data_IF_307515376450
#
_entry.id   IF_307515376450
#
_cell.length_a   1.000
_cell.length_b   1.000
_cell.length_c   1.000
_cell.angle_alpha   90.00
_cell.angle_beta   90.00
_cell.angle_gamma   90.00
#
_symmetry.space_group_name_H-M   'P 1'
#
loop_
_entity.id
_entity.type
_entity.pdbx_description
1 polymer ?
#
# COMPACT_ATOMS: atom_id res chain seq x y z
N UNK A 1 11.87 -3.95 18.14
CA UNK A 1 12.41 -5.10 18.44
C UNK A 1 13.28 -5.26 19.25
N UNK A 2 12.69 -6.75 20.12
CA UNK A 2 13.42 -7.34 21.70
C UNK A 2 14.12 -8.47 20.76
N UNK A 3 15.21 -8.86 20.88
CA UNK A 3 15.16 -10.86 20.82
C UNK A 3 14.81 -11.08 22.62
N UNK A 4 13.95 -12.25 22.20
CA UNK A 4 13.86 -13.16 23.16
C UNK A 4 14.71 -14.23 23.61
N UNK A 5 15.97 -14.24 22.74
CA UNK A 5 17.49 -14.78 22.64
C UNK A 5 18.37 -13.94 23.48
N UNK A 6 19.43 -14.34 24.08
CA UNK A 6 21.00 -13.56 24.36
C UNK A 6 21.79 -13.26 22.99
N UNK A 7 22.76 -12.17 23.00
CA UNK A 7 23.48 -11.87 21.86
C UNK A 7 24.35 -12.91 22.17
N UNK A 8 24.89 -14.15 23.47
CA UNK A 8 25.64 -14.99 23.77
C UNK A 8 24.87 -16.46 22.79
N UNK A 9 23.71 -16.62 22.85
CA UNK A 9 23.37 -17.66 22.42
C UNK A 9 23.04 -17.78 20.99
N UNK A 10 22.88 -16.05 20.39
CA UNK A 10 22.61 -16.07 19.21
C UNK A 10 23.79 -16.18 18.23
N UNK A 11 25.12 -15.90 19.00
CA UNK A 11 26.81 -15.99 18.34
C UNK A 11 27.12 -17.30 18.34
N UNK A 12 27.07 -18.29 19.49
CA UNK A 12 26.97 -19.38 19.62
C UNK A 12 25.97 -20.44 18.73
N UNK A 13 25.04 -20.23 18.13
CA UNK A 13 24.04 -20.44 17.33
C UNK A 13 24.57 -20.22 15.74
N UNK A 14 24.55 -19.32 15.72
CA UNK A 14 25.58 -18.59 14.39
C UNK A 14 27.37 -19.47 14.12
N UNK A 15 27.29 -19.50 14.32
CA UNK A 15 28.83 -20.34 14.96
C UNK A 15 28.65 -21.84 14.49
N UNK A 16 27.73 -22.06 14.18
CA UNK A 16 27.27 -23.94 13.91
C UNK A 16 27.22 -23.98 12.73
N UNK A 17 26.99 -23.19 12.19
CA UNK A 17 26.34 -23.08 10.73
C UNK A 17 27.87 -22.56 9.74
N UNK A 18 27.98 -23.20 8.87
CA UNK A 18 29.21 -23.65 7.62
C UNK A 18 29.18 -21.83 7.07
N UNK A 19 30.40 -21.13 6.88
CA UNK A 19 30.61 -20.21 6.64
C UNK A 19 30.09 -20.00 5.14
N UNK A 20 30.21 -20.77 4.30
CA UNK A 20 29.88 -20.65 3.35
C UNK A 20 27.92 -20.82 3.02
N UNK A 21 27.20 -21.19 3.95
CA UNK A 21 25.69 -20.92 4.20
C UNK A 21 25.32 -19.31 3.92
N UNK A 22 26.76 -19.01 4.63
CA UNK A 22 26.29 -17.32 4.62
C UNK A 22 27.28 -16.56 3.33
N UNK A 23 27.65 -17.19 2.32
CA UNK A 23 28.79 -16.70 1.16
C UNK A 23 29.72 -15.82 1.39
N UNK A 24 30.32 -16.66 2.97
CA UNK A 24 31.73 -16.47 3.51
C UNK A 24 33.03 -17.35 3.17
N UNK A 25 34.23 -16.74 4.02
CA UNK A 25 35.33 -18.10 3.25
C UNK A 25 35.52 -18.69 4.48
N UNK A 26 35.38 -18.12 5.63
CA UNK A 26 36.11 -18.76 6.96
C UNK A 26 35.46 -18.61 8.71
N UNK A 27 36.07 -19.25 9.47
CA UNK A 27 35.20 -18.67 10.82
C UNK A 27 35.41 -17.35 11.15
N UNK A 28 36.60 -16.77 10.25
CA UNK A 28 37.07 -15.17 10.87
C UNK A 28 35.97 -14.37 10.74
N UNK A 29 35.51 -14.43 9.33
CA UNK A 29 34.50 -13.74 8.39
C UNK A 29 33.26 -14.09 9.10
N UNK A 30 33.31 -14.84 9.44
CA UNK A 30 31.52 -15.10 10.32
C UNK A 30 31.61 -14.28 11.81
N UNK A 31 32.95 -14.39 12.57
CA UNK A 31 33.17 -13.45 13.53
C UNK A 31 32.72 -11.91 13.21
N UNK A 32 33.83 -11.38 12.07
CA UNK A 32 33.48 -10.12 11.89
C UNK A 32 31.87 -9.63 11.19
N UNK A 33 31.36 -10.73 10.50
CA UNK A 33 30.07 -10.29 10.78
C UNK A 33 28.68 -10.13 11.82
N UNK A 34 29.18 -11.04 12.71
CA UNK A 34 28.59 -10.99 13.84
C UNK A 34 29.02 -9.90 14.54
N UNK A 35 29.90 -9.26 14.61
CA UNK A 35 30.88 -7.99 15.18
C UNK A 35 29.68 -7.25 14.99
N UNK A 36 29.94 -6.94 13.75
CA UNK A 36 29.19 -5.47 12.78
C UNK A 36 27.01 -5.82 12.96
N UNK A 37 26.80 -6.98 13.01
CA UNK A 37 25.27 -7.00 13.05
C UNK A 37 24.87 -7.44 15.02
N UNK A 38 25.41 -7.50 15.73
CA UNK A 38 24.90 -7.89 17.10
C UNK A 38 24.81 -6.64 17.83
N UNK A 39 25.50 -5.34 17.37
CA UNK A 39 24.87 -4.37 17.98
C UNK A 39 23.86 -3.80 17.66
N UNK A 40 23.27 -3.81 16.13
CA UNK A 40 22.13 -3.32 15.49
C UNK A 40 21.50 -4.51 16.40
N UNK A 41 21.23 -5.54 16.62
CA UNK A 41 20.53 -6.62 16.91
C UNK A 41 20.19 -6.40 18.18
N UNK A 42 21.05 -6.07 18.78
CA UNK A 42 20.65 -6.02 20.59
C UNK A 42 20.64 -4.75 20.90
N UNK A 43 21.30 -3.43 20.83
CA UNK A 43 21.14 -2.56 21.11
C UNK A 43 20.11 -1.91 20.60
N UNK A 44 19.07 -1.34 21.48
CA UNK A 44 17.86 -0.68 21.57
C UNK A 44 18.13 0.69 20.78
N UNK A 45 19.42 1.58 21.63
CA UNK A 45 19.77 3.01 21.27
C UNK A 45 20.32 2.74 19.51
N UNK A 46 20.53 1.76 18.82
CA UNK A 46 21.33 2.03 17.81
C UNK A 46 20.15 1.75 16.58
N UNK A 47 19.36 2.69 15.69
CA UNK A 47 18.51 2.38 14.69
C UNK A 47 17.39 1.94 15.61
N UNK A 48 16.83 2.66 16.61
CA UNK A 48 15.74 1.81 17.01
C UNK A 48 13.97 2.08 16.16
N UNK A 49 14.35 2.60 14.96
CA UNK A 49 12.83 3.18 14.38
C UNK A 49 13.52 2.68 12.92
N UNK A 50 12.16 1.56 12.60
CA UNK A 50 12.75 1.76 10.59
C UNK A 50 11.88 2.62 9.94
N UNK A 51 11.47 3.43 10.49
CA UNK A 51 11.09 4.81 9.60
C UNK A 51 11.03 5.86 10.72
N UNK A 52 11.90 6.79 10.98
CA UNK A 52 11.87 8.00 11.75
C UNK A 52 11.19 9.10 10.84
N UNK A 53 10.15 9.65 12.00
CA UNK A 53 9.56 11.05 11.10
C UNK A 53 9.34 12.11 12.06
N UNK A 54 10.63 12.05 13.10
CA UNK A 54 10.47 13.30 14.37
C UNK A 54 11.37 14.37 13.68
N UNK A 55 10.11 15.70 13.81
CA UNK A 55 10.51 16.78 13.96
C UNK A 55 12.19 16.98 13.84
N UNK A 56 12.86 17.84 13.39
CA UNK A 56 14.36 18.17 14.23
C UNK A 56 15.37 17.24 14.11
N UNK A 57 15.21 16.28 13.58
CA UNK A 57 16.04 14.89 13.16
C UNK A 57 16.52 14.74 11.83
N UNK A 58 17.85 14.07 11.69
CA UNK A 58 17.78 13.46 10.48
C UNK A 58 17.23 12.38 10.08
N UNK A 59 15.87 12.71 9.14
CA UNK A 59 15.25 11.52 9.45
C UNK A 59 15.72 10.39 8.34
N UNK A 60 16.74 10.58 7.28
CA UNK A 60 17.46 9.51 6.78
C UNK A 60 19.19 8.41 7.92
N UNK A 61 19.41 9.35 8.24
CA UNK A 61 20.41 8.70 9.25
C UNK A 61 20.14 8.10 10.46
N UNK A 62 19.12 8.77 10.57
CA UNK A 62 18.44 7.84 11.79
C UNK A 62 17.18 6.92 11.83
N UNK A 63 16.68 6.62 10.84
CA UNK A 63 16.07 5.63 10.29
C UNK A 63 17.28 3.71 9.65
N UNK A 64 16.31 2.94 10.15
CA UNK A 64 16.71 1.29 9.91
C UNK A 64 16.38 1.13 8.18
N UNK A 65 16.21 2.04 7.49
CA UNK A 65 16.08 1.42 6.26
C UNK A 65 16.99 1.66 5.66
N UNK A 66 17.52 0.59 4.20
CA UNK A 66 18.30 0.80 2.82
C UNK A 66 17.88 1.20 1.92
N UNK A 67 17.51 2.21 2.24
CA UNK A 67 17.25 3.19 0.68
C UNK A 67 18.28 4.19 0.14
N UNK A 68 18.64 4.34 1.70
CA UNK A 68 19.99 5.20 1.07
C UNK A 68 20.99 4.37 1.56
N UNK A 69 22.38 4.68 1.42
CA UNK A 69 23.95 4.24 1.17
C UNK A 69 24.77 4.94 2.51
N UNK A 70 25.36 4.29 3.07
CA UNK A 70 25.66 4.81 4.51
C UNK A 70 26.48 6.10 4.04
N UNK A 71 26.31 6.97 5.15
CA UNK A 71 27.00 7.98 5.57
C UNK A 71 25.72 8.95 4.07
N UNK A 72 24.97 8.47 3.92
CA UNK A 72 23.84 9.65 3.38
C UNK A 72 22.89 10.68 4.59
N UNK A 73 22.65 11.62 4.33
CA UNK A 73 21.85 12.54 5.04
C UNK A 73 20.77 12.94 4.12
N UNK A 74 19.93 13.18 5.29
CA UNK A 74 18.46 13.82 4.43
C UNK A 74 18.91 14.45 4.04
N UNK A 75 19.91 16.11 4.03
CA UNK A 75 20.13 17.21 3.27
C UNK A 75 20.81 16.53 1.84
N UNK A 76 21.53 15.74 1.49
CA UNK A 76 22.13 14.86 0.42
C UNK A 76 20.75 14.44 -0.08
N UNK A 77 20.09 13.89 0.17
CA UNK A 77 19.31 12.91 -0.46
C UNK A 77 18.04 14.18 -0.99
N UNK A 78 17.49 15.11 -0.51
CA UNK A 78 16.34 16.20 -0.60
C UNK A 78 17.22 16.84 -1.92
N UNK A 79 18.41 17.10 -1.65
CA UNK A 79 19.27 18.21 -2.62
C UNK A 79 19.56 17.44 -4.13
N UNK A 80 20.00 15.91 -4.23
CA UNK A 80 19.81 15.16 -5.24
C UNK A 80 18.61 14.97 -5.73
N UNK A 81 17.72 14.90 -4.82
CA UNK A 81 15.72 14.82 -5.63
C UNK A 81 15.61 16.45 -6.20
N UNK A 82 15.93 17.19 -5.43
CA UNK A 82 15.81 18.26 -5.90
C UNK A 82 15.99 18.94 -7.44
N UNK A 83 17.52 18.16 -7.95
CA UNK A 83 18.08 18.61 -9.27
C UNK A 83 17.10 17.72 -10.62
N UNK A 84 16.62 17.18 -10.09
CA UNK A 84 15.77 16.08 -10.73
C UNK A 84 14.13 16.60 -10.99
N UNK A 85 13.87 17.17 -10.22
CA UNK A 85 12.25 17.91 -10.26
C UNK A 85 12.26 19.00 -11.02
N UNK A 86 11.24 18.94 -12.02
CA UNK A 86 10.52 20.42 -12.82
C UNK A 86 9.44 20.56 -12.29
N UNK A 87 9.56 21.53 -11.72
CA UNK A 87 8.00 22.41 -11.35
C UNK A 87 6.65 22.94 -12.10
N UNK A 88 7.72 22.76 -13.28
CA UNK A 88 6.24 23.56 -14.51
C UNK A 88 5.87 21.97 -14.81
N UNK A 89 6.32 20.66 -14.57
CA UNK A 89 5.84 19.51 -15.33
C UNK A 89 4.74 19.41 -14.31
N UNK A 90 3.63 19.47 -15.78
CA UNK A 90 2.26 18.83 -15.00
C UNK A 90 2.29 17.30 -14.72
N UNK A 91 2.75 16.87 -14.76
CA UNK A 91 3.01 15.00 -14.75
C UNK A 91 4.11 14.70 -14.62
N UNK A 92 4.52 15.05 -13.14
CA UNK A 92 5.99 14.90 -12.73
C UNK A 92 5.40 13.00 -12.60
N UNK A 93 7.03 12.15 -12.45
CA UNK A 93 6.82 10.78 -12.37
C UNK A 93 7.49 10.95 -10.79
N UNK A 94 7.22 9.54 -10.30
CA UNK A 94 7.64 9.38 -8.82
C UNK A 94 9.41 9.36 -8.80
N UNK A 95 10.01 10.35 -9.02
CA UNK A 95 11.60 10.24 -8.94
C UNK A 95 12.00 9.36 -7.75
N UNK A 96 13.04 8.35 -8.02
CA UNK A 96 13.79 7.59 -6.76
C UNK A 96 12.53 6.43 -6.11
N UNK A 97 11.46 6.35 -6.79
CA UNK A 97 10.37 5.26 -6.53
C UNK A 97 10.60 3.76 -6.36
N UNK A 98 12.10 3.33 -7.86
CA UNK A 98 12.43 2.28 -8.20
C UNK A 98 14.26 1.96 -7.59
N UNK A 99 14.58 2.76 -6.62
CA UNK A 99 15.82 3.11 -6.53
C UNK A 99 16.64 3.21 -5.45
N UNK A 100 17.83 2.88 -5.52
CA UNK A 100 18.62 3.14 -3.99
C UNK A 100 19.74 4.17 -4.25
N UNK A 101 19.44 5.20 -3.27
CA UNK A 101 20.36 6.30 -3.68
C UNK A 101 22.08 6.03 -2.75
N UNK A 102 22.83 5.82 -3.52
CA UNK A 102 24.22 5.35 -2.95
C UNK A 102 25.47 6.78 -3.16
N UNK A 103 26.52 6.69 -2.64
CA UNK A 103 27.74 7.16 -2.77
C UNK A 103 28.43 6.39 -3.30
N UNK A 104 28.91 6.86 -4.21
CA UNK A 104 30.11 6.25 -4.94
C UNK A 104 31.52 6.68 -4.46
N UNK A 105 32.94 5.77 -4.73
CA UNK A 105 34.04 5.85 -4.15
C UNK A 105 34.62 7.22 -4.06
N UNK A 106 33.98 8.05 -5.54
CA UNK A 106 34.23 9.50 -5.73
C UNK A 106 33.78 10.36 -4.87
N UNK A 107 32.89 10.06 -4.13
CA UNK A 107 32.24 11.00 -3.06
C UNK A 107 30.90 11.76 -4.03
N UNK A 108 30.53 11.02 -4.95
CA UNK A 108 29.18 11.79 -5.96
C UNK A 108 28.07 10.77 -5.60
N UNK A 109 26.82 11.76 -5.57
CA UNK A 109 25.62 10.46 -5.05
C UNK A 109 25.13 10.20 -6.38
N UNK A 110 24.83 9.19 -6.55
CA UNK A 110 24.01 8.09 -7.99
C UNK A 110 22.91 6.98 -7.13
N UNK A 111 22.21 6.78 -8.12
CA UNK A 111 20.62 5.88 -8.34
C UNK A 111 21.17 4.51 -8.53
N UNK A 112 21.09 3.82 -7.90
CA UNK A 112 20.75 2.14 -8.56
C UNK A 112 19.57 1.93 -8.43
N UNK A 113 19.40 2.05 -9.29
CA UNK A 113 17.90 1.53 -10.44
C UNK A 113 17.78 -0.18 -9.88
N UNK A 114 16.47 -0.17 -9.48
CA UNK A 114 16.08 -1.84 -9.43
C UNK A 114 15.02 -2.33 -10.56
N UNK A 115 16.35 -3.13 -11.71
CA UNK A 115 15.79 -3.17 -13.04
C UNK A 115 16.63 -4.71 -13.57
N UNK A 116 16.14 -5.09 -14.38
CA UNK A 116 16.95 -6.23 -15.02
C UNK A 116 18.76 -5.59 -15.32
N UNK A 117 19.90 -6.40 -14.92
CA UNK A 117 20.96 -5.90 -14.92
C UNK A 117 21.07 -5.00 -13.86
N UNK A 118 20.59 -4.35 -13.25
CA UNK A 118 20.72 -3.57 -12.11
C UNK A 118 20.75 -4.16 -10.67
N UNK A 119 20.37 -3.52 -9.72
CA UNK A 119 20.32 -3.55 -8.15
C UNK A 119 19.13 -4.69 -8.21
N UNK A 120 19.34 -5.91 -7.58
CA UNK A 120 18.19 -7.03 -7.52
C UNK A 120 17.92 -7.55 -8.75
N UNK A 121 18.97 -7.25 -9.93
CA UNK A 121 18.88 -7.84 -11.77
C UNK A 121 18.60 -9.26 -11.40
N UNK A 122 19.03 -10.19 -10.90
CA UNK A 122 18.64 -11.65 -11.12
C UNK A 122 17.18 -11.71 -10.47
N UNK A 123 16.76 -11.03 -9.31
CA UNK A 123 15.18 -11.75 -8.72
C UNK A 123 14.17 -10.74 -9.89
N UNK A 124 14.95 -9.61 -10.74
CA UNK A 124 14.00 -9.00 -11.34
C UNK A 124 13.65 -9.84 -12.67
N UNK A 125 14.96 -10.71 -13.30
CA UNK A 125 14.50 -11.33 -14.25
C UNK A 125 14.34 -12.86 -14.25
N UNK A 126 13.91 -13.32 -12.80
CA UNK A 126 12.66 -14.10 -12.57
C UNK A 126 11.25 -13.95 -12.56
N UNK A 127 10.80 -11.99 -12.16
CA UNK A 127 9.72 -11.67 -12.35
C UNK A 127 9.38 -11.54 -14.15
N UNK A 128 10.03 -11.32 -14.60
CA UNK A 128 9.90 -10.82 -15.95
C UNK A 128 9.97 -12.20 -16.25
N UNK A 129 10.58 -13.42 -16.07
CA UNK A 129 10.31 -14.42 -16.58
C UNK A 129 9.07 -15.07 -16.69
N UNK A 130 8.61 -15.23 -15.43
CA UNK A 130 6.97 -15.63 -14.77
C UNK A 130 5.97 -14.43 -15.53
N UNK A 131 6.36 -13.17 -15.93
CA UNK A 131 5.36 -12.16 -16.44
C UNK A 131 4.80 -12.59 -17.85
N UNK A 132 6.26 -12.90 -18.42
CA UNK A 132 5.79 -13.10 -19.68
C UNK A 132 5.28 -14.81 -20.28
N UNK A 133 5.34 -15.25 -19.34
CA UNK A 133 4.24 -16.61 -18.87
C UNK A 133 3.09 -16.33 -18.75
N UNK A 134 2.96 -15.60 -17.65
CA UNK A 134 1.46 -14.92 -17.56
C UNK A 134 0.61 -14.58 -18.53
N UNK A 135 1.48 -13.84 -19.75
CA UNK A 135 1.27 -12.97 -20.93
C UNK A 135 0.60 -13.92 -21.46
N UNK A 136 0.68 -15.32 -21.84
CA UNK A 136 0.18 -15.86 -22.76
C UNK A 136 -1.33 -16.50 -22.05
N UNK A 137 -1.49 -16.75 -20.66
CA UNK A 137 -2.86 -16.97 -19.91
C UNK A 137 -3.55 -15.63 -20.27
N UNK A 138 -3.37 -14.61 -20.05
CA UNK A 138 -4.04 -13.13 -20.01
C UNK A 138 -5.58 -13.08 -20.87
N UNK A 139 -6.72 -12.76 -20.56
CA UNK A 139 -8.26 -12.82 -20.31
C UNK A 139 -8.47 -11.98 -22.11
N UNK A 140 -6.93 -11.00 -22.19
CA UNK A 140 -7.72 -10.09 -23.31
C UNK A 140 -6.19 -9.12 -23.96
N UNK A 141 -6.23 -8.81 -25.26
CA UNK A 141 -4.96 -7.95 -25.32
C UNK A 141 -4.86 -6.27 -25.04
N UNK A 142 -5.53 -6.19 -23.85
CA UNK A 142 -5.98 -5.07 -22.95
C UNK A 142 -4.63 -5.53 -21.64
N UNK A 143 -5.20 -6.63 -21.24
CA UNK A 143 -4.24 -7.38 -19.95
C UNK A 143 -2.64 -7.50 -20.35
N UNK A 144 -2.35 -8.21 -21.86
CA UNK A 144 -1.43 -8.33 -22.27
C UNK A 144 -0.76 -6.90 -22.17
N UNK A 145 -1.61 -6.51 -22.80
CA UNK A 145 -0.70 -4.93 -22.81
C UNK A 145 0.17 -4.68 -21.30
N UNK A 146 -0.82 -4.51 -20.20
CA UNK A 146 -0.70 -4.44 -18.77
C UNK A 146 0.60 -5.42 -18.62
N UNK A 147 0.73 -6.17 -19.08
CA UNK A 147 1.81 -7.28 -18.61
C UNK A 147 3.43 -6.15 -19.95
N UNK A 148 2.69 -6.36 -20.96
CA UNK A 148 3.87 -6.07 -21.48
C UNK A 148 4.74 -4.77 -21.10
N UNK A 149 3.67 -3.71 -20.74
CA UNK A 149 4.43 -2.48 -20.26
C UNK A 149 5.60 -2.56 -19.02
N UNK A 150 4.95 -3.99 -18.24
CA UNK A 150 5.18 -3.96 -16.54
C UNK A 150 6.71 -4.69 -17.13
N UNK A 151 6.92 -5.55 -17.85
CA UNK A 151 7.77 -6.26 -18.36
C UNK A 151 8.94 -5.05 -18.66
N UNK A 152 8.30 -4.03 -19.69
CA UNK A 152 9.95 -2.90 -20.41
C UNK A 152 9.85 -2.49 -19.47
N UNK A 153 8.73 -1.96 -18.50
CA UNK A 153 9.15 -1.19 -16.65
C UNK A 153 10.62 -1.66 -15.95
N UNK A 154 10.64 -3.23 -15.79
CA UNK A 154 11.13 -3.87 -15.15
C UNK A 154 12.52 -4.21 -15.88
N UNK A 155 12.70 -3.88 -17.24
CA UNK A 155 13.82 -4.19 -17.89
C UNK A 155 14.52 -2.84 -17.92
N UNK A 156 13.64 -1.42 -17.92
CA UNK A 156 14.09 -0.61 -18.24
C UNK A 156 14.41 0.55 -16.87
N UNK A 157 13.86 -0.05 -15.87
CA UNK A 157 13.19 1.32 -14.98
C UNK A 157 13.08 2.69 -15.31
N UNK A 158 12.27 2.70 -16.62
CA UNK A 158 11.77 4.11 -16.49
C UNK A 158 10.48 4.07 -15.66
N UNK A 159 10.27 5.31 -15.18
CA UNK A 159 9.66 5.72 -14.56
C UNK A 159 8.24 6.32 -15.59
N UNK A 160 7.97 6.42 -16.72
CA UNK A 160 7.09 6.81 -17.64
C UNK A 160 6.76 5.79 -18.02
N UNK A 161 7.12 4.67 -18.09
CA UNK A 161 6.74 3.38 -18.51
C UNK A 161 5.95 2.79 -17.77
N UNK A 162 6.53 2.87 -16.21
CA UNK A 162 5.58 2.61 -15.34
C UNK A 162 4.21 3.47 -15.14
N UNK A 163 4.00 4.51 -15.38
CA UNK A 163 3.39 5.79 -15.59
C UNK A 163 2.17 5.43 -16.75
N UNK A 164 2.96 4.47 -17.89
CA UNK A 164 1.69 4.23 -18.79
C UNK A 164 1.36 2.49 -18.54
N UNK A 165 2.31 1.78 -18.12
CA UNK A 165 1.52 0.62 -16.97
C UNK A 165 0.52 0.84 -16.42
N UNK A 166 1.00 2.28 -15.68
CA UNK A 166 -0.82 2.06 -14.22
C UNK A 166 -1.62 2.51 -14.72
N UNK A 167 -1.77 3.45 -15.96
CA UNK A 167 -3.01 3.64 -16.95
C UNK A 167 -3.74 2.43 -17.88
N UNK A 168 -2.51 1.84 -18.17
CA UNK A 168 -2.78 0.37 -18.54
C UNK A 168 -3.84 -0.31 -17.93
N UNK A 169 -3.33 -0.44 -16.56
CA UNK A 169 -4.03 -1.29 -15.41
C UNK A 169 -5.27 -0.98 -15.32
N UNK A 170 -5.53 0.64 -15.36
CA UNK A 170 -6.87 1.26 -14.94
C UNK A 170 -8.06 1.04 -16.16
N UNK A 171 -7.45 1.09 -17.38
CA UNK A 171 -8.23 0.55 -18.17
C UNK A 171 -8.57 -0.57 -18.45
N UNK A 172 -7.62 -1.50 -17.78
CA UNK A 172 -8.77 -3.37 -17.88
C UNK A 172 -9.08 -2.95 -16.68
N UNK A 173 -10.39 -2.88 -16.96
CA UNK A 173 -11.82 -3.26 -16.09
C UNK A 173 -12.34 -4.64 -15.80
N UNK A 174 -12.42 -5.02 -17.28
CA UNK A 174 -12.84 -6.48 -17.81
C UNK A 174 -12.04 -8.17 -17.35
N UNK A 175 -11.09 -7.82 -17.18
CA UNK A 175 -10.22 -9.45 -16.51
C UNK A 175 -10.86 -9.97 -15.37
N UNK A 176 -10.75 -11.13 -15.31
CA UNK A 176 -11.39 -11.63 -13.84
C UNK A 176 -10.38 -12.00 -12.93
N UNK A 177 -9.35 -12.50 -13.62
CA UNK A 177 -8.11 -12.20 -12.97
C UNK A 177 -7.05 -10.85 -13.00
N UNK A 178 -6.77 -10.48 -11.72
CA UNK A 178 -5.97 -9.01 -12.22
C UNK A 178 -4.99 -9.01 -10.56
N UNK A 179 -3.87 -8.43 -11.36
CA UNK A 179 -2.42 -8.42 -10.22
C UNK A 179 -2.09 -7.16 -10.08
N UNK A 180 -1.30 -6.39 -9.21
CA UNK A 180 -0.14 -5.68 -8.90
C UNK A 180 1.13 -6.44 -8.79
N UNK A 181 2.17 -5.66 -9.31
CA UNK A 181 3.21 -6.48 -8.87
C UNK A 181 4.36 -5.45 -9.22
N UNK A 182 4.64 -4.97 -8.52
CA UNK A 182 5.38 -3.43 -8.71
C UNK A 182 6.30 -2.69 -7.21
N UNK A 183 7.22 -2.48 -7.36
CA UNK A 183 7.50 -0.83 -6.57
C UNK A 183 6.03 -0.48 -6.28
N UNK A 184 5.94 0.00 -5.15
CA UNK A 184 4.25 0.68 -5.32
C UNK A 184 4.25 1.54 -3.42
N UNK A 185 4.57 1.23 -2.47
CA UNK A 185 4.18 2.15 -1.51
C UNK A 185 5.57 2.62 -0.76
N UNK A 186 5.36 3.56 0.13
CA UNK A 186 6.60 4.62 0.34
C UNK A 186 6.69 4.36 1.74
N UNK A 187 5.66 3.87 2.10
CA UNK A 187 5.85 4.09 3.59
C UNK A 187 7.08 3.64 4.80
N UNK A 188 8.18 2.48 3.96
CA UNK A 188 9.45 2.18 4.56
C UNK A 188 10.21 3.18 4.22
N UNK A 189 10.17 4.78 3.57
CA UNK A 189 11.05 5.32 3.50
C UNK A 189 10.73 6.91 4.49
N UNK A 190 11.52 7.58 4.99
CA UNK A 190 11.77 8.58 6.10
C UNK A 190 11.25 9.52 5.37
N UNK A 191 11.48 9.73 3.91
CA UNK A 191 11.13 11.12 2.90
C UNK A 191 10.00 10.49 2.31
N UNK A 192 9.11 9.72 1.80
CA UNK A 192 8.00 9.11 1.11
C UNK A 192 8.80 8.77 -0.29
N UNK A 193 9.56 8.25 -0.99
CA UNK A 193 9.75 8.86 -2.23
C UNK A 193 10.31 7.35 -2.71
N UNK A 194 10.68 6.66 -1.82
CA UNK A 194 11.17 5.33 -2.29
C UNK A 194 10.47 4.30 -2.29
N UNK A 195 10.11 3.58 -2.73
CA UNK A 195 8.91 2.32 -2.36
C UNK A 195 9.54 0.41 -2.49
N UNK A 196 8.38 0.32 -1.60
CA UNK A 196 8.71 -1.18 -1.44
C UNK A 196 8.31 -2.28 -2.33
N UNK A 197 8.86 -3.35 -2.45
CA UNK A 197 8.30 -4.00 -3.92
C UNK A 197 7.08 -5.28 -3.21
N UNK A 198 5.92 -5.01 -3.65
CA UNK A 198 4.90 -5.62 -3.47
C UNK A 198 4.34 -6.64 -4.40
N UNK A 199 3.45 -7.40 -4.23
CA UNK A 199 2.77 -8.55 -5.17
C UNK A 199 1.17 -8.98 -4.71
N UNK A 200 0.82 -9.02 -5.63
CA UNK A 200 -1.03 -9.63 -5.19
C UNK A 200 -1.83 -9.86 -6.00
N UNK A 201 -2.28 -11.55 -6.75
CA UNK A 201 -3.08 -11.77 -7.71
C UNK A 201 -4.31 -12.24 -6.80
N UNK A 202 -5.09 -11.58 -7.68
CA UNK A 202 -6.62 -11.72 -7.15
C UNK A 202 -7.71 -12.12 -8.22
N UNK A 203 -8.73 -12.68 -7.88
CA UNK A 203 -10.11 -12.88 -8.53
C UNK A 203 -10.75 -12.30 -8.59
N UNK A 204 -11.64 -11.02 -8.94
CA UNK A 204 -13.27 -10.59 -8.67
C UNK A 204 -14.35 -11.26 -7.67
N UNK A 205 -14.34 -10.99 -6.79
CA UNK A 205 -15.79 -11.26 -6.17
C UNK A 205 -16.89 -10.63 -6.82
N UNK A 206 -17.41 -11.41 -7.53
CA UNK A 206 -18.50 -10.72 -8.35
C UNK A 206 -19.83 -10.66 -7.55
N UNK A 207 -20.00 -11.10 -6.70
CA UNK A 207 -21.34 -10.84 -5.81
C UNK A 207 -21.43 -9.48 -5.11
N UNK A 208 -20.22 -9.88 -4.28
CA UNK A 208 -19.33 -8.59 -3.50
C UNK A 208 -19.79 -7.20 -4.73
N UNK A 209 -19.03 -7.24 -5.57
CA UNK A 209 -18.63 -6.60 -6.73
C UNK A 209 -19.95 -6.07 -6.82
N UNK A 210 -21.20 -6.50 -7.32
CA UNK A 210 -22.50 -6.34 -7.77
C UNK A 210 -22.73 -5.57 -6.46
N UNK A 211 -22.80 -5.81 -5.32
CA UNK A 211 -22.96 -4.87 -4.52
C UNK A 211 -22.56 -3.52 -3.94
N UNK A 212 -21.29 -3.42 -3.88
CA UNK A 212 -20.28 -1.91 -4.24
C UNK A 212 -20.75 -1.26 -5.73
N UNK A 213 -20.77 -2.22 -7.22
CA UNK A 213 -21.55 -1.49 -8.00
C UNK A 213 -22.56 -0.57 -8.12
N UNK A 214 -23.91 -1.07 -6.91
CA UNK A 214 -24.95 -0.53 -6.90
C UNK A 214 -24.93 0.60 -5.90
N UNK A 215 -23.87 0.87 -5.10
CA UNK A 215 -23.29 1.92 -4.26
C UNK A 215 -22.80 3.40 -4.85
N UNK A 216 -21.91 2.47 -5.54
CA UNK A 216 -21.34 3.65 -6.69
C UNK A 216 -22.45 4.25 -7.76
N UNK A 217 -23.08 3.17 -8.16
CA UNK A 217 -24.33 4.10 -9.32
C UNK A 217 -25.23 4.78 -8.47
N UNK A 218 -25.64 4.76 -6.99
CA UNK A 218 -26.19 5.73 -6.47
C UNK A 218 -25.45 6.69 -5.80
N UNK A 219 -23.99 6.82 -5.74
CA UNK A 219 -23.27 7.95 -4.88
C UNK A 219 -23.72 9.14 -5.17
N UNK A 220 -24.08 10.16 -5.82
CA UNK A 220 -24.55 11.36 -5.95
C UNK A 220 -26.08 11.43 -4.85
N UNK A 221 -26.76 10.33 -4.76
CA UNK A 221 -27.68 10.59 -4.22
C UNK A 221 -27.31 10.57 -2.54
N UNK A 222 -25.99 9.97 -2.05
CA UNK A 222 -25.66 9.39 -0.83
C UNK A 222 -24.94 11.43 -0.98
N UNK A 223 -24.24 11.76 -1.59
CA UNK A 223 -23.70 13.20 -1.87
C UNK A 223 -24.37 13.77 -1.58
N UNK A 224 -25.96 13.72 -2.54
CA UNK A 224 -26.88 15.04 -2.11
C UNK A 224 -27.78 14.60 -0.53
N UNK A 225 -27.58 14.14 -0.20
CA UNK A 225 -28.47 13.82 1.41
C UNK A 225 -27.78 13.50 2.47
N UNK A 226 -26.37 13.75 2.48
CA UNK A 226 -25.85 14.22 3.12
C UNK A 226 -25.90 14.99 4.88
N UNK A 227 -24.95 14.87 5.69
CA UNK A 227 -25.31 15.97 6.34
C UNK A 227 -23.98 17.03 6.39
N UNK A 228 -23.55 17.00 5.66
CA UNK A 228 -22.51 17.96 4.75
C UNK A 228 -23.15 19.11 4.35
N UNK A 229 -22.59 20.07 5.08
CA UNK A 229 -23.07 21.94 4.45
C UNK A 229 -22.42 22.02 2.55
N UNK A 230 -23.55 22.25 2.02
CA UNK A 230 -23.81 22.63 0.72
C UNK A 230 -22.67 23.05 -0.23
N UNK A 231 -21.90 23.80 0.23
CA UNK A 231 -20.38 24.82 0.14
C UNK A 231 -19.61 23.37 -0.43
N UNK A 232 -19.76 22.23 0.20
CA UNK A 232 -18.14 21.08 0.81
C UNK A 232 -18.92 20.01 -0.71
N UNK A 233 -20.32 20.29 -0.67
CA UNK A 233 -21.08 19.08 -1.49
C UNK A 233 -20.11 19.30 -2.93
N UNK A 234 -19.86 17.47 -3.77
CA UNK A 234 -19.91 17.77 -5.32
C UNK A 234 -20.74 18.18 -5.51
N UNK A 235 -20.63 18.47 -7.06
CA UNK A 235 -21.74 19.05 -7.86
C UNK A 235 -22.42 17.45 -8.80
N UNK A 236 -21.18 16.93 -9.09
CA UNK A 236 -21.18 15.37 -9.70
C UNK A 236 -20.63 14.62 -9.03
N UNK A 237 -20.86 13.52 -8.19
CA UNK A 237 -20.10 12.80 -8.30
C UNK A 237 -20.04 11.79 -9.18
N UNK A 238 -18.48 11.47 -8.96
CA UNK A 238 -17.70 10.01 -10.33
C UNK A 238 -17.73 9.39 -9.35
N UNK A 239 -18.70 8.19 -8.75
CA UNK A 239 -18.67 6.71 -8.61
C UNK A 239 -17.32 6.17 -8.22
N UNK A 240 -16.71 6.02 -7.24
CA UNK A 240 -15.40 5.22 -6.96
C UNK A 240 -15.53 4.02 -7.80
N UNK A 241 -15.25 2.98 -8.33
CA UNK A 241 -15.30 2.06 -8.58
C UNK A 241 -14.58 0.73 -7.79
N UNK A 242 -14.87 0.65 -6.93
CA UNK A 242 -14.47 -0.37 -5.49
C UNK A 242 -15.03 -1.74 -6.28
N UNK A 243 -13.76 -2.19 -6.14
CA UNK A 243 -14.13 -3.78 -6.41
C UNK A 243 -13.54 -4.90 -5.17
N UNK A 244 -14.46 -5.67 -5.24
CA UNK A 244 -14.35 -6.52 -3.78
C UNK A 244 -13.63 -7.40 -4.40
N UNK A 245 -12.67 -8.14 -3.84
CA UNK A 245 -11.49 -9.34 -4.82
C UNK A 245 -11.55 -10.19 -3.60
N UNK A 246 -11.02 -11.62 -3.85
CA UNK A 246 -10.61 -12.73 -3.06
C UNK A 246 -8.78 -12.92 -3.73
N UNK A 247 -8.03 -12.59 -2.88
CA UNK A 247 -6.85 -12.63 -3.04
C UNK A 247 -6.19 -14.02 -2.96
N UNK A 248 -5.13 -14.36 -4.03
CA UNK A 248 -5.00 -16.05 -4.01
C UNK A 248 -3.81 -15.78 -3.75
N UNK A 249 -2.81 -14.86 -3.86
CA UNK A 249 -1.04 -14.43 -3.29
C UNK A 249 -0.78 -13.57 -2.88
N UNK A 250 -0.19 -13.24 -1.85
CA UNK A 250 0.75 -12.01 -1.54
C UNK A 250 2.04 -12.19 -1.49
N UNK A 251 2.79 -11.31 -1.67
CA UNK A 251 4.32 -11.12 -1.38
C UNK A 251 5.06 -10.35 -1.56
N UNK A 252 5.66 -10.01 -1.05
CA UNK A 252 6.66 -8.47 -0.39
C UNK A 252 6.30 -8.13 0.85
N UNK A 253 6.03 -6.65 0.62
CA UNK A 253 5.71 -6.03 1.54
C UNK A 253 4.36 -5.94 1.88
N UNK A 254 3.33 -7.15 1.29
CA UNK A 254 2.00 -7.40 1.73
C UNK A 254 2.19 -8.86 2.18
N UNK A 255 3.22 -9.44 2.77
CA UNK A 255 3.39 -10.72 3.16
C UNK A 255 4.23 -10.01 4.74
N UNK A 256 4.01 -10.84 6.05
CA UNK A 256 3.11 -11.77 6.54
C UNK A 256 1.58 -10.40 6.39
N UNK A 257 2.07 -9.02 6.65
CA UNK A 257 0.70 -8.24 7.10
C UNK A 257 0.55 -7.94 5.55
N UNK A 258 -0.86 -7.78 5.35
CA UNK A 258 -1.67 -7.27 4.59
C UNK A 258 -2.39 -6.14 4.69
N UNK A 259 -2.47 -5.47 4.00
CA UNK A 259 -4.17 -4.27 3.99
C UNK A 259 -5.06 -5.11 3.77
N UNK A 260 -6.12 -4.36 4.22
CA UNK A 260 -7.69 -4.86 3.94
C UNK A 260 -8.57 -4.34 2.74
N UNK A 261 -7.68 -2.85 2.09
CA UNK A 261 -7.89 -2.04 1.29
C UNK A 261 -7.03 -1.93 -0.07
N UNK A 262 -6.89 -1.52 -0.76
CA UNK A 262 -5.75 -1.10 -2.03
C UNK A 262 -6.21 -0.09 -2.88
N UNK A 263 -5.75 0.97 -2.97
CA UNK A 263 -5.58 2.03 -3.64
C UNK A 263 -5.06 2.72 -4.77
N UNK A 264 -4.72 2.13 -6.06
CA UNK A 264 -3.40 2.63 -6.62
C UNK A 264 -4.39 3.18 -7.90
N UNK A 265 -3.63 3.66 -8.86
CA UNK A 265 -1.69 4.30 -8.82
C UNK A 265 -1.91 5.01 -7.64
N UNK A 266 -0.05 5.37 -6.91
CA UNK A 266 -0.10 6.41 -5.68
C UNK A 266 0.37 8.01 -6.93
N UNK A 267 0.86 7.85 -8.24
CA UNK A 267 1.12 8.80 -9.12
C UNK A 267 -0.28 10.05 -9.09
N UNK A 268 0.21 11.13 -8.33
CA UNK A 268 -1.09 12.18 -8.22
C UNK A 268 -1.50 12.75 -9.86
N UNK A 269 -0.77 13.01 -10.73
CA UNK A 269 -1.15 13.13 -12.23
C UNK A 269 -1.85 11.96 -12.55
N UNK A 270 -1.79 10.98 -12.80
CA UNK A 270 -2.32 9.40 -12.95
C UNK A 270 -3.70 9.63 -12.71
N UNK A 271 -4.24 9.51 -10.81
CA UNK A 271 -4.99 9.98 -10.19
C UNK A 271 -5.99 10.52 -11.02
N UNK A 272 -5.11 12.04 -11.08
CA UNK A 272 -6.24 13.12 -11.53
C UNK A 272 -6.97 12.92 -12.35
N UNK A 273 -5.90 12.80 -13.60
CA UNK A 273 -6.35 12.56 -15.27
C UNK A 273 -6.88 11.12 -15.71
N UNK A 274 -6.71 10.13 -14.72
CA UNK A 274 -7.15 8.65 -15.15
C UNK A 274 -8.24 7.90 -13.87
N UNK A 275 -8.15 8.34 -12.77
CA UNK A 275 -8.83 7.66 -11.80
C UNK A 275 -7.75 6.98 -10.83
N UNK A 276 -8.69 6.18 -10.66
CA UNK A 276 -7.90 5.12 -9.22
C UNK A 276 -8.52 3.67 -9.50
N UNK A 277 -7.87 2.85 -9.49
CA UNK A 277 -8.73 1.09 -8.81
C UNK A 277 -8.61 1.36 -7.13
N UNK A 278 -9.91 1.30 -6.57
CA UNK A 278 -9.73 0.91 -5.05
C UNK A 278 -10.74 -0.69 -4.91
N UNK A 279 -9.89 -1.42 -4.40
CA UNK A 279 -10.02 -2.91 -3.84
C UNK A 279 -10.33 -3.13 -2.40
N UNK A 280 -11.29 -3.97 -1.93
CA UNK A 280 -11.18 -4.58 -0.93
C UNK A 280 -10.99 -5.74 -0.85
N UNK A 281 -10.19 -5.97 -0.06
CA UNK A 281 -9.46 -7.81 0.18
C UNK A 281 -10.66 -8.73 0.83
N UNK A 282 -11.81 -8.89 0.46
CA UNK A 282 -12.77 -9.49 0.94
C UNK A 282 -12.16 -10.93 2.04
N UNK A 283 -12.13 -11.79 1.30
CA UNK A 283 -11.20 -13.23 2.10
C UNK A 283 -10.14 -12.68 3.14
N UNK A 284 -9.34 -11.82 3.23
CA UNK A 284 -8.48 -11.22 4.37
C UNK A 284 -9.28 -10.80 5.32
N UNK A 285 -10.64 -9.65 4.82
CA UNK A 285 -11.50 -9.17 5.98
C UNK A 285 -12.62 -9.97 6.62
N UNK A 286 -13.16 -10.84 5.81
CA UNK A 286 -13.66 -12.36 6.40
C UNK A 286 -13.07 -13.19 7.36
N UNK A 287 -11.59 -13.13 7.17
CA UNK A 287 -10.84 -14.40 7.90
C UNK A 287 -10.18 -13.84 9.10
N UNK A 288 -10.04 -12.21 9.15
CA UNK A 288 -9.96 -11.86 10.09
C UNK A 288 -10.89 -11.83 11.44
N UNK A 289 -12.09 -11.52 10.84
CA UNK A 289 -13.70 -11.65 11.27
C UNK A 289 -14.15 -13.14 11.95
N UNK A 290 -13.89 -13.74 11.37
CA UNK A 290 -14.12 -15.50 11.55
C UNK A 290 -12.77 -15.35 12.90
N UNK A 291 -11.81 -14.95 12.74
CA UNK A 291 -10.21 -15.38 13.89
C UNK A 291 -11.05 -14.65 14.97
N UNK A 292 -11.98 -13.47 14.90
CA UNK A 292 -12.12 -12.77 16.34
C UNK A 292 -13.37 -13.39 17.05
N UNK A 293 -14.40 -14.17 16.14
CA UNK A 293 -15.48 -14.97 16.34
C UNK A 293 -14.72 -16.06 17.70
N UNK A 294 -15.50 -15.46 19.12
CA UNK A 294 -15.05 -16.19 20.00
C UNK A 294 -13.65 -16.08 20.48
N UNK A 295 -12.98 -15.00 20.43
CA UNK A 295 -11.71 -14.48 21.22
C UNK A 295 -11.78 -14.13 22.61
N UNK A 296 -13.05 -13.93 23.01
CA UNK A 296 -13.72 -13.41 23.71
C UNK A 296 -13.47 -11.78 24.07
N UNK A 297 -12.95 -11.13 23.13
CA UNK A 297 -13.50 -10.03 23.11
C UNK A 297 -15.24 -8.98 23.87
N UNK A 298 -15.96 -9.80 22.52
CA UNK A 298 -17.10 -9.36 22.32
C UNK A 298 -17.73 -9.39 24.21
N UNK A 299 -17.34 -10.50 24.84
CA UNK A 299 -17.68 -10.60 26.50
C UNK A 299 -17.06 -9.83 27.45
N UNK A 300 -15.48 -9.43 27.03
CA UNK A 300 -14.61 -8.55 27.94
C UNK A 300 -15.19 -7.12 27.33
N UNK A 301 -15.92 -6.61 25.87
CA UNK A 301 -15.68 -5.13 25.49
C UNK A 301 -17.24 -4.67 25.59
N UNK A 302 -18.09 -5.97 25.14
CA UNK A 302 -19.63 -5.23 24.80
C UNK A 302 -20.41 -5.45 26.39
N UNK A 303 -21.10 -4.38 26.45
CA UNK A 303 -22.00 -4.14 27.80
C UNK A 303 -22.95 -4.96 27.70
N UNK A 304 -23.54 -5.99 27.09
CA UNK A 304 -24.83 -6.71 27.60
C UNK A 304 -24.78 -8.03 26.54
N UNK A 305 -25.44 -8.92 26.90
CA UNK A 305 -25.52 -10.07 26.21
C UNK A 305 -26.59 -9.83 24.85
N UNK A 306 -27.58 -8.71 24.98
CA UNK A 306 -28.50 -8.60 23.94
C UNK A 306 -27.60 -8.01 22.74
N UNK A 307 -26.60 -7.32 22.82
CA UNK A 307 -25.79 -6.43 21.88
C UNK A 307 -24.79 -7.61 21.38
N UNK A 308 -24.31 -8.25 22.19
CA UNK A 308 -23.51 -9.28 21.52
C UNK A 308 -23.82 -10.04 21.10
N UNK A 309 -25.83 -10.69 20.83
CA UNK A 309 -26.25 -11.01 20.16
C UNK A 309 -26.50 -10.68 18.57
N UNK A 310 -26.57 -9.29 18.96
CA UNK A 310 -26.95 -8.55 17.65
C UNK A 310 -25.65 -8.55 17.09
N UNK A 311 -24.61 -8.42 17.05
CA UNK A 311 -23.06 -8.40 17.03
C UNK A 311 -23.01 -9.95 16.15
N UNK A 312 -23.32 -10.98 16.89
CA UNK A 312 -23.28 -12.31 16.69
C UNK A 312 -24.52 -12.57 15.10
N UNK A 313 -25.21 -11.56 15.23
CA UNK A 313 -26.34 -11.93 14.50
C UNK A 313 -25.87 -11.01 12.81
N UNK A 314 -25.49 -9.70 13.18
CA UNK A 314 -25.36 -8.70 11.77
C UNK A 314 -24.35 -8.30 11.85
N UNK A 315 -22.90 -8.44 12.50
CA UNK A 315 -21.63 -7.93 12.63
C UNK A 315 -20.96 -7.73 11.52
N UNK A 316 -21.01 -9.21 11.04
CA UNK A 316 -20.28 -9.43 9.60
C UNK A 316 -21.01 -8.58 8.13
N UNK A 317 -22.10 -8.46 8.59
CA UNK A 317 -22.59 -7.73 7.38
C UNK A 317 -22.94 -5.98 7.33
N UNK A 318 -22.67 -5.65 8.52
CA UNK A 318 -22.56 -4.22 9.13
C UNK A 318 -21.29 -3.64 8.77
N UNK A 319 -19.68 -4.40 9.44
CA UNK A 319 -18.81 -4.55 9.02
C UNK A 319 -18.67 -4.49 7.56
N UNK A 320 -18.76 -5.44 6.36
CA UNK A 320 -18.79 -5.34 5.23
C UNK A 320 -19.28 -4.22 4.77
N UNK A 321 -20.70 -3.46 5.01
CA UNK A 321 -21.21 -2.62 4.44
C UNK A 321 -20.71 -1.14 4.77
N UNK A 322 -20.13 -1.40 5.88
CA UNK A 322 -19.53 0.38 6.78
C UNK A 322 -18.38 0.10 5.71
N UNK A 323 -17.54 -0.68 4.95
CA UNK A 323 -16.20 -0.79 4.81
C UNK A 323 -16.70 -0.61 3.33
N UNK A 324 -17.88 -0.89 2.85
CA UNK A 324 -18.22 -0.59 1.23
C UNK A 324 -18.31 1.06 0.92
N UNK A 325 -19.09 1.38 2.20
CA UNK A 325 -19.79 2.89 2.19
C UNK A 325 -18.50 3.79 2.42
N UNK A 326 -17.45 3.26 3.43
CA UNK A 326 -16.42 3.93 3.42
C UNK A 326 -15.89 4.34 2.04
N UNK A 327 -15.31 3.09 1.29
CA UNK A 327 -14.29 3.36 0.42
C UNK A 327 -14.84 3.57 -0.71
N UNK A 328 -16.21 3.48 -1.19
CA UNK A 328 -17.33 3.92 -2.39
C UNK A 328 -17.55 5.03 -2.01
N UNK A 329 -18.12 5.76 -1.27
CA UNK A 329 -18.85 6.89 -0.89
C UNK A 329 -17.94 7.82 -0.06
N UNK A 330 -17.43 7.71 1.13
CA UNK A 330 -16.83 7.92 2.44
C UNK A 330 -15.44 9.03 1.68
N UNK A 331 -14.55 8.16 1.14
CA UNK A 331 -13.30 8.84 0.24
C UNK A 331 -14.29 9.60 -0.87
N UNK A 332 -15.13 8.84 -1.44
CA UNK A 332 -15.44 9.54 -3.00
C UNK A 332 -16.49 10.93 -2.52
N UNK A 333 -16.85 11.16 -1.50
CA UNK A 333 -17.64 12.18 -1.14
C UNK A 333 -16.80 13.48 -1.11
N UNK A 334 -17.56 15.30 -0.96
CA UNK A 334 -17.37 16.40 -0.42
C UNK A 334 -16.19 16.72 -1.71
N UNK A 335 -15.53 18.12 -1.44
CA UNK A 335 -15.01 18.88 -2.16
C UNK A 335 -14.22 19.72 -1.12
N UNK A 336 -13.12 20.12 -1.37
CA UNK A 336 -12.17 21.52 -0.69
C UNK A 336 -12.76 22.78 -1.48
N UNK A 337 -12.92 24.07 -1.04
CA UNK A 337 -13.02 25.22 -1.33
C UNK A 337 -12.11 25.33 -2.51
N UNK A 338 -12.42 26.30 -3.55
CA UNK A 338 -11.31 26.54 -4.46
C UNK A 338 -10.00 27.34 -4.08
N UNK A 339 -9.90 27.59 -2.63
CA UNK A 339 -8.71 28.71 -2.35
C UNK A 339 -8.12 27.87 -0.87
N UNK A 340 -8.37 26.28 -1.04
CA UNK A 340 -7.53 25.36 -0.02
C UNK A 340 -6.92 24.72 -1.02
N UNK A 341 -5.61 24.95 0.25
CA UNK A 341 -4.58 23.72 0.09
C UNK A 341 -4.70 22.84 0.41
N UNK A 342 -4.93 21.60 -0.11
CA UNK A 342 -4.69 20.19 -0.12
C UNK A 342 -4.16 19.61 0.79
N UNK A 343 -2.65 20.27 1.15
CA UNK A 343 -2.01 20.15 2.31
C UNK A 343 -1.94 20.74 3.59
N UNK A 344 -3.17 21.61 3.29
CA UNK A 344 -3.29 22.27 4.89
C UNK A 344 -3.46 21.71 6.06
N UNK A 345 -3.86 20.43 6.43
CA UNK A 345 -3.42 19.70 7.15
C UNK A 345 -2.41 18.99 7.56
N UNK A 346 -1.75 18.71 6.88
CA UNK A 346 -0.11 18.18 6.89
C UNK A 346 -0.10 17.09 7.31
N UNK A 347 0.32 16.81 8.57
CA UNK A 347 0.57 15.03 9.50
C UNK A 347 -0.79 14.62 9.82
N UNK A 348 -2.09 15.43 9.69
CA UNK A 348 -3.14 15.45 10.83
C UNK A 348 -3.92 14.92 9.37
N UNK A 349 -3.82 15.14 7.94
CA UNK A 349 -4.58 15.27 6.77
C UNK A 349 -5.14 13.54 6.74
N UNK A 350 -4.60 12.75 6.21
CA UNK A 350 -4.76 11.13 6.55
C UNK A 350 -5.35 11.11 7.70
N UNK A 351 -5.72 11.24 8.62
CA UNK A 351 -6.37 10.57 10.24
C UNK A 351 -7.36 11.31 10.07
N UNK A 352 -7.87 12.72 9.62
CA UNK A 352 -8.90 13.82 9.58
C UNK A 352 -10.00 12.86 8.39
N UNK A 353 -9.28 12.56 7.22
CA UNK A 353 -9.62 11.83 5.96
C UNK A 353 -10.33 10.80 6.36
N UNK A 354 -9.40 9.89 6.85
CA UNK A 354 -10.30 8.47 7.48
C UNK A 354 -11.54 8.09 8.16
N UNK A 355 -11.10 9.57 8.89
CA UNK A 355 -12.32 9.91 10.44
C UNK A 355 -13.53 10.46 9.60
N UNK A 356 -13.48 11.27 8.30
CA UNK A 356 -14.28 11.62 7.49
C UNK A 356 -15.09 10.58 6.87
N UNK A 357 -14.39 9.54 5.95
CA UNK A 357 -15.07 8.75 5.42
C UNK A 357 -15.60 7.30 6.26
N UNK A 358 -14.99 7.22 7.48
CA UNK A 358 -15.61 6.59 8.89
C UNK A 358 -17.10 6.89 9.10
N UNK A 359 -16.76 8.28 9.43
CA UNK A 359 -18.51 9.16 9.84
C UNK A 359 -19.35 9.24 8.58
N UNK A 360 -19.13 9.02 7.43
CA UNK A 360 -20.02 9.16 6.06
C UNK A 360 -20.89 7.60 5.93
N UNK A 361 -19.53 6.65 6.48
CA UNK A 361 -20.23 5.22 6.48
C UNK A 361 -20.72 4.91 7.48
N UNK A 362 -21.02 5.60 8.76
CA UNK A 362 -21.44 5.30 10.20
C UNK A 362 -22.87 6.17 9.72
N UNK A 363 -23.07 7.45 9.26
CA UNK A 363 -23.76 8.15 8.78
C UNK A 363 -25.45 6.84 8.40
N UNK A 364 -24.87 6.54 7.30
CA UNK A 364 -25.93 5.71 6.21
C UNK A 364 -25.66 4.19 6.34
N UNK A 365 -25.61 4.05 7.75
CA UNK A 365 -25.51 2.44 7.88
C UNK A 365 -26.67 1.90 8.10
N UNK A 366 -27.20 2.72 8.95
CA UNK A 366 -28.97 2.50 9.11
C UNK A 366 -29.78 3.09 8.15
N UNK A 367 -29.46 3.38 7.19
CA UNK A 367 -30.49 4.60 6.07
C UNK A 367 -31.46 3.50 5.33
N UNK A 368 -32.86 4.07 5.32
CA UNK A 368 -33.93 3.08 4.26
C UNK A 368 -33.53 2.68 2.91
N UNK A 369 -32.60 3.87 2.28
CA UNK A 369 -31.48 3.76 0.93
C UNK A 369 -31.09 2.32 0.70
N UNK A 370 -30.14 2.00 2.16
CA UNK A 370 -29.92 0.30 1.92
C UNK A 370 -30.64 -0.78 1.56
N UNK A 371 -31.83 -0.42 2.26
CA UNK A 371 -32.81 -1.56 2.07
C UNK A 371 -33.43 -1.22 0.83
N UNK A 372 -33.92 -0.03 0.72
CA UNK A 372 -34.34 0.21 -0.55
C UNK A 372 -33.30 -0.80 -1.82
N UNK A 373 -31.81 -0.24 -1.75
CA UNK A 373 -31.21 -0.86 -2.91
C UNK A 373 -30.64 -2.35 -2.69
N UNK A 374 -31.47 -3.14 -1.91
CA UNK A 374 -31.80 -4.49 -1.25
C UNK A 374 -29.93 -5.03 -1.10
N UNK A 375 -29.36 -3.88 -0.10
CA UNK A 375 -27.76 -4.29 0.25
C UNK A 375 -27.95 -4.81 2.03
N UNK A 376 -29.18 -4.30 2.05
CA UNK A 376 -29.28 -5.00 4.03
C UNK A 376 -31.19 -5.58 4.09
N UNK A 377 -31.61 -6.25 5.04
CA UNK A 377 -33.10 -6.75 4.32
C UNK A 377 -33.56 -5.53 5.73
N UNK A 378 -32.86 -4.43 6.46
CA UNK A 378 -33.90 -4.07 7.44
C UNK A 378 -32.75 -2.61 7.91
N UNK A 379 -32.89 -1.58 8.43
CA UNK A 379 -32.41 -0.84 8.63
C UNK A 379 -31.54 -0.98 10.25
#
# INVERSE_FOLDING_TARGET
FVPDFTEADFRAAVKTIPPQQFNLTDAQAVDNLLDELCPVIFNPDIMPMRVNQKDGEDLVATSACNYYGVGISQEDAEAFYAKQKDPENPRPVMTGMNSRLVRTPQGTLEERVWKVGGLYGPAIEKIVSNLLKARDYADSSAQQKVIDLLVDFYRTGDLHTFDEYSIAWLQDTASLVDFTNCFTETYGDPLGMKASWEAYVNFKDIAATQRTEKLSANAQWFEDHSPVDARFKKEKVRGVSAKVITVAILAGDLYPSTAIGINLPNSDWVRREHGSKSVTIGNITDAYNKASHGSGMDREFVVDDETRALISQYGDVCDDLHTDLHECLGHGSGKLLPTTDSDALRAYGSTIEEARADLFGLYYIADEKLVELGLTPNT
#
